data_IF_603226159085
#
_entry.id   IF_603226159085
#
_cell.length_a   1.000
_cell.length_b   1.000
_cell.length_c   1.000
_cell.angle_alpha   90.00
_cell.angle_beta   90.00
_cell.angle_gamma   90.00
#
_symmetry.space_group_name_H-M   'P 1'
#
loop_
_entity.id
_entity.type
_entity.pdbx_description
1 polymer ?
#
# COMPACT_ATOMS: atom_id res chain seq x y z
N UNK A 1 -30.68 -2.71 6.09
CA UNK A 1 -30.43 -2.38 4.42
C UNK A 1 -29.37 -2.96 3.67
N UNK A 2 -29.28 -4.57 2.71
CA UNK A 2 -28.49 -4.37 2.21
C UNK A 2 -27.35 -3.47 1.52
N UNK A 3 -26.23 -3.87 1.71
CA UNK A 3 -25.10 -3.06 1.16
C UNK A 3 -25.66 -3.30 -0.12
N UNK A 4 -26.11 -1.53 -0.99
CA UNK A 4 -25.87 -1.40 -2.29
C UNK A 4 -25.09 -2.44 -3.16
N UNK A 5 -24.94 -2.64 -4.45
CA UNK A 5 -24.41 -3.71 -5.13
C UNK A 5 -22.94 -2.71 -5.38
N UNK A 6 -22.59 -1.01 -5.10
CA UNK A 6 -21.44 -0.87 -4.75
C UNK A 6 -20.50 -1.64 -4.57
N UNK A 7 -20.87 -2.47 -3.16
CA UNK A 7 -19.70 -3.03 -2.10
C UNK A 7 -20.17 -4.72 -2.61
N UNK A 8 -19.16 -5.34 -2.56
CA UNK A 8 -18.49 -6.91 -2.78
C UNK A 8 -19.52 -7.58 -2.17
N UNK A 9 -19.95 -7.13 -0.81
CA UNK A 9 -20.77 -7.74 0.09
C UNK A 9 -21.88 -7.86 -0.52
N UNK A 10 -23.02 -7.17 -1.19
CA UNK A 10 -24.19 -6.57 -1.85
C UNK A 10 -24.71 -8.56 -1.94
N UNK A 11 -23.85 -8.81 -2.87
CA UNK A 11 -24.28 -10.70 -3.14
C UNK A 11 -24.59 -11.80 -2.16
N UNK A 12 -23.59 -11.27 -0.59
CA UNK A 12 -23.16 -12.11 0.29
C UNK A 12 -23.74 -11.79 1.48
N UNK A 13 -24.53 -12.87 2.49
CA UNK A 13 -24.41 -13.61 3.68
C UNK A 13 -23.28 -13.55 4.32
N UNK A 14 -23.22 -11.98 5.41
CA UNK A 14 -21.94 -12.32 6.35
C UNK A 14 -22.33 -13.21 7.80
N UNK A 15 -21.48 -14.49 7.93
CA UNK A 15 -21.89 -15.01 9.03
C UNK A 15 -21.72 -14.20 10.30
N UNK A 16 -22.23 -14.47 11.18
CA UNK A 16 -21.57 -13.31 12.33
C UNK A 16 -20.78 -14.66 13.22
N UNK A 17 -20.25 -15.72 13.24
CA UNK A 17 -19.55 -16.52 13.41
C UNK A 17 -18.36 -16.05 12.70
N UNK A 18 -17.21 -15.98 12.92
CA UNK A 18 -15.63 -15.14 12.67
C UNK A 18 -15.05 -16.65 13.29
N UNK A 19 -14.46 -17.96 12.53
CA UNK A 19 -14.16 -18.82 12.71
C UNK A 19 -12.15 -18.39 13.36
N UNK A 20 -11.89 -16.98 13.16
CA UNK A 20 -10.63 -16.80 12.83
C UNK A 20 -10.30 -16.09 13.88
N UNK A 21 -11.34 -15.47 14.23
CA UNK A 21 -11.43 -13.79 15.12
C UNK A 21 -11.35 -12.83 14.12
N UNK A 22 -10.73 -12.73 12.60
CA UNK A 22 -10.39 -11.49 11.30
C UNK A 22 -11.32 -11.70 10.36
N UNK A 23 -11.44 -12.79 10.17
CA UNK A 23 -12.46 -13.34 8.97
C UNK A 23 -13.67 -13.31 9.06
N UNK A 24 -15.04 -12.50 8.04
CA UNK A 24 -16.33 -13.32 8.52
C UNK A 24 -16.65 -15.00 7.11
N UNK A 25 -17.27 -15.48 7.52
CA UNK A 25 -17.48 -16.22 6.44
C UNK A 25 -18.77 -15.37 5.85
N UNK A 26 -18.31 -15.74 4.14
CA UNK A 26 -19.35 -15.23 3.20
C UNK A 26 -20.34 -16.00 2.62
N UNK A 27 -21.53 -16.28 2.10
CA UNK A 27 -22.29 -17.25 1.94
C UNK A 27 -23.04 -16.40 0.63
N UNK A 28 -22.91 -17.10 -0.79
CA UNK A 28 -23.64 -16.15 -1.54
C UNK A 28 -25.10 -16.17 -1.65
N UNK A 29 -26.07 -15.36 -1.39
CA UNK A 29 -27.72 -15.42 -1.36
C UNK A 29 -28.04 -16.08 -2.53
N UNK A 30 -28.16 -16.25 -3.76
CA UNK A 30 -28.51 -17.13 -4.86
C UNK A 30 -27.79 -18.56 -4.60
N UNK A 31 -26.92 -18.75 -4.17
CA UNK A 31 -26.37 -19.85 -3.61
C UNK A 31 -27.16 -20.77 -2.79
N UNK A 32 -27.57 -19.71 -2.31
CA UNK A 32 -28.29 -20.34 -0.10
C UNK A 32 -30.22 -20.45 -0.97
N UNK A 33 -30.60 -19.50 -2.03
CA UNK A 33 -31.66 -19.85 -2.41
C UNK A 33 -31.74 -21.04 -3.32
N UNK A 34 -30.88 -21.38 -4.19
CA UNK A 34 -30.54 -22.71 -4.69
C UNK A 34 -30.91 -24.08 -3.97
N UNK A 35 -30.48 -24.02 -2.85
CA UNK A 35 -30.94 -25.58 -2.01
C UNK A 35 -32.54 -24.95 -1.19
N UNK A 36 -33.25 -23.90 -1.65
CA UNK A 36 -34.26 -24.32 -0.92
C UNK A 36 -35.23 -25.16 -0.91
N UNK A 37 -36.07 -25.70 0.00
CA UNK A 37 -36.66 -26.85 -0.27
C UNK A 37 -38.16 -26.78 -0.76
N UNK A 38 -38.84 -27.23 -1.64
CA UNK A 38 -39.90 -26.89 -2.81
C UNK A 38 -41.10 -26.76 -1.65
N UNK A 39 -41.02 -27.16 -0.68
CA UNK A 39 -42.16 -27.03 0.74
C UNK A 39 -41.86 -25.62 1.35
N UNK A 40 -41.07 -24.52 1.40
CA UNK A 40 -41.40 -23.56 1.84
C UNK A 40 -42.22 -22.73 1.30
N UNK A 41 -42.81 -21.92 2.04
CA UNK A 41 -44.16 -21.14 1.71
C UNK A 41 -43.19 -19.60 1.04
N UNK A 42 -44.10 -18.90 0.52
CA UNK A 42 -43.27 -17.81 -0.22
C UNK A 42 -42.91 -17.85 -1.62
N UNK A 43 -43.02 -16.93 -2.48
CA UNK A 43 -42.27 -16.63 -4.14
C UNK A 43 -41.48 -15.20 -3.13
N UNK A 44 -40.04 -15.18 -3.16
CA UNK A 44 -39.85 -14.23 -2.18
C UNK A 44 -38.94 -13.60 -3.88
N UNK A 45 -39.41 -12.41 -3.99
CA UNK A 45 -38.86 -11.78 -4.95
C UNK A 45 -37.51 -10.94 -4.82
N UNK A 46 -36.52 -11.80 -5.63
CA UNK A 46 -35.01 -11.52 -5.78
C UNK A 46 -34.63 -10.34 -5.97
N UNK A 47 -35.72 -9.69 -6.79
CA UNK A 47 -34.92 -8.03 -7.39
C UNK A 47 -35.09 -6.94 -6.62
N UNK A 48 -36.24 -7.05 -5.61
CA UNK A 48 -37.00 -6.32 -4.71
C UNK A 48 -35.77 -5.79 -3.84
N UNK A 49 -35.17 -7.16 -3.42
CA UNK A 49 -34.05 -7.20 -2.31
C UNK A 49 -34.78 -7.31 -0.42
N UNK A 50 -35.50 -8.04 -0.95
CA UNK A 50 -36.20 -8.66 0.55
C UNK A 50 -35.75 -9.70 1.39
N UNK A 51 -34.08 -9.57 0.97
CA UNK A 51 -32.83 -10.54 2.26
C UNK A 51 -33.16 -10.66 3.30
N UNK A 52 -33.28 -9.82 3.81
CA UNK A 52 -33.99 -9.48 5.22
C UNK A 52 -34.98 -10.63 6.08
N UNK A 53 -35.69 -10.43 5.24
CA UNK A 53 -37.35 -11.38 5.32
C UNK A 53 -36.37 -13.14 5.16
N UNK A 54 -35.92 -13.16 4.28
CA UNK A 54 -35.35 -14.58 3.69
C UNK A 54 -34.56 -15.39 5.26
N UNK A 55 -33.89 -14.06 6.10
CA UNK A 55 -32.70 -14.62 7.21
C UNK A 55 -33.34 -14.91 8.43
N UNK A 56 -34.75 -14.75 8.36
CA UNK A 56 -35.70 -15.14 9.46
C UNK A 56 -36.48 -16.31 9.31
N UNK A 57 -36.21 -17.03 8.50
CA UNK A 57 -37.23 -17.92 7.71
C UNK A 57 -36.59 -19.58 8.53
N UNK A 58 -36.98 -20.03 8.48
CA UNK A 58 -36.53 -21.55 9.55
C UNK A 58 -35.90 -22.47 8.41
N UNK A 59 -35.86 -22.12 6.99
CA UNK A 59 -35.20 -22.90 6.09
C UNK A 59 -33.84 -22.18 5.51
N UNK A 60 -33.94 -20.98 5.91
CA UNK A 60 -32.69 -20.22 5.87
C UNK A 60 -31.64 -20.70 6.41
N UNK A 61 -31.62 -20.98 8.10
CA UNK A 61 -30.71 -21.93 8.63
C UNK A 61 -30.51 -23.29 8.17
N UNK A 62 -30.99 -23.70 7.78
CA UNK A 62 -31.33 -25.42 7.57
C UNK A 62 -30.32 -25.09 6.09
N UNK A 63 -30.42 -24.57 5.23
CA UNK A 63 -29.47 -24.16 4.14
C UNK A 63 -28.66 -23.42 4.18
N UNK A 64 -28.20 -22.93 5.40
CA UNK A 64 -27.12 -22.06 5.34
C UNK A 64 -26.00 -22.85 6.05
N UNK A 65 -27.10 -24.39 6.77
CA UNK A 65 -25.98 -25.64 7.66
C UNK A 65 -25.56 -26.03 6.17
N UNK A 66 -26.41 -26.98 5.43
CA UNK A 66 -26.17 -27.04 4.32
C UNK A 66 -25.07 -26.38 3.50
N UNK A 67 -25.11 -25.32 3.13
CA UNK A 67 -24.01 -24.46 2.63
C UNK A 67 -22.57 -24.52 3.03
N UNK A 68 -22.71 -24.82 4.38
CA UNK A 68 -21.80 -24.21 4.96
C UNK A 68 -20.75 -26.01 4.83
N UNK A 69 -21.88 -26.91 4.85
CA UNK A 69 -21.63 -28.74 5.24
C UNK A 69 -21.00 -29.03 3.16
N UNK A 70 -21.53 -28.01 2.22
CA UNK A 70 -20.81 -28.55 0.93
C UNK A 70 -19.93 -27.71 0.40
N UNK A 71 -19.07 -26.95 1.56
CA UNK A 71 -18.16 -26.02 1.06
C UNK A 71 -18.37 -24.59 -0.08
N UNK A 72 -19.68 -24.16 0.16
CA UNK A 72 -20.31 -23.34 -0.23
C UNK A 72 -19.87 -22.26 0.10
N UNK A 73 -19.40 -21.83 0.82
CA UNK A 73 -18.91 -20.70 1.93
C UNK A 73 -17.42 -20.56 1.59
N UNK A 74 -17.52 -19.19 1.59
CA UNK A 74 -15.69 -18.36 1.33
C UNK A 74 -15.48 -17.45 2.56
N UNK A 75 -14.57 -17.43 2.66
CA UNK A 75 -13.50 -16.35 3.04
C UNK A 75 -13.89 -15.27 3.21
N UNK A 76 -14.58 -14.64 3.42
CA UNK A 76 -14.92 -13.18 3.54
C UNK A 76 -13.94 -11.97 3.15
N UNK A 77 -12.83 -11.97 2.68
CA UNK A 77 -11.99 -11.71 1.91
C UNK A 77 -11.94 -11.48 0.85
N UNK A 78 -11.95 -10.05 0.11
CA UNK A 78 -12.21 -9.82 -1.10
C UNK A 78 -11.81 -10.68 -2.20
N UNK A 79 -11.26 -11.22 -2.37
CA UNK A 79 -10.64 -11.70 -3.62
C UNK A 79 -10.94 -13.21 -3.34
N UNK A 80 -11.47 -13.66 -1.79
CA UNK A 80 -12.40 -15.36 -2.31
C UNK A 80 -13.87 -14.97 -2.55
N UNK A 81 -14.24 -13.87 -2.13
CA UNK A 81 -15.91 -13.79 -2.88
C UNK A 81 -15.30 -13.38 -4.14
N UNK A 82 -14.86 -12.68 -4.63
CA UNK A 82 -14.65 -12.18 -6.15
C UNK A 82 -14.42 -13.77 -7.07
N UNK A 83 -13.52 -14.38 -6.59
CA UNK A 83 -13.40 -16.04 -6.95
C UNK A 83 -14.37 -16.80 -6.97
N UNK A 84 -15.11 -16.70 -5.88
CA UNK A 84 -16.75 -17.25 -6.11
C UNK A 84 -17.89 -17.36 -7.07
N UNK A 85 -17.89 -15.40 -7.09
CA UNK A 85 -18.89 -15.02 -8.13
C UNK A 85 -18.56 -15.42 -9.44
N UNK A 86 -16.93 -15.36 -9.61
CA UNK A 86 -16.81 -15.82 -11.53
C UNK A 86 -16.95 -17.38 -11.68
N UNK A 87 -17.04 -18.19 -10.46
CA UNK A 87 -17.24 -19.30 -10.86
C UNK A 87 -18.77 -20.27 -10.70
N UNK A 88 -19.54 -19.50 -9.74
CA UNK A 88 -20.68 -19.69 -9.44
C UNK A 88 -21.80 -19.61 -10.51
N UNK A 89 -22.43 -20.85 -10.58
CA UNK A 89 -23.75 -20.95 -11.68
C UNK A 89 -24.61 -20.07 -11.64
N UNK A 90 -24.85 -19.78 -10.06
CA UNK A 90 -26.28 -19.11 -10.23
C UNK A 90 -26.07 -17.45 -9.72
N UNK A 91 -24.81 -17.12 -9.87
CA UNK A 91 -24.13 -15.34 -9.74
C UNK A 91 -24.93 -14.92 -11.42
N UNK A 92 -25.20 -13.73 -11.31
CA UNK A 92 -25.94 -12.96 -12.30
C UNK A 92 -24.89 -12.45 -12.83
N UNK A 93 -25.14 -11.88 -14.18
CA UNK A 93 -23.97 -11.19 -14.93
C UNK A 93 -23.49 -9.89 -14.50
N UNK A 94 -24.49 -9.42 -13.79
CA UNK A 94 -23.91 -8.37 -12.53
C UNK A 94 -23.35 -8.40 -11.80
N UNK A 95 -23.19 -9.48 -11.00
CA UNK A 95 -22.21 -9.94 -9.71
C UNK A 95 -21.25 -10.49 -10.27
N UNK A 96 -21.10 -11.28 -11.84
CA UNK A 96 -20.34 -11.56 -12.75
C UNK A 96 -19.40 -10.31 -12.72
N UNK A 97 -19.46 -9.07 -13.49
CA UNK A 97 -19.07 -8.11 -13.48
C UNK A 97 -18.62 -7.24 -12.49
N UNK A 98 -19.35 -7.54 -11.55
CA UNK A 98 -18.61 -7.04 -10.04
C UNK A 98 -17.67 -7.64 -9.79
N UNK A 99 -16.98 -8.79 -9.49
CA UNK A 99 -16.19 -9.85 -9.38
C UNK A 99 -14.48 -8.97 -10.11
N UNK A 100 -15.18 -9.12 -11.82
CA UNK A 100 -14.47 -8.46 -12.75
C UNK A 100 -13.63 -6.94 -12.02
N UNK A 101 -14.17 -6.36 -11.20
CA UNK A 101 -14.05 -5.18 -10.74
C UNK A 101 -13.45 -4.83 -9.91
N UNK A 102 -13.48 -5.76 -8.73
CA UNK A 102 -12.03 -5.93 -7.47
C UNK A 102 -11.27 -6.84 -7.66
N UNK A 103 -11.46 -7.96 -8.13
CA UNK A 103 -10.47 -8.68 -8.80
C UNK A 103 -10.22 -9.37 -9.90
N UNK A 104 -9.93 -8.21 -10.81
CA UNK A 104 -9.28 -8.30 -12.43
C UNK A 104 -8.46 -9.26 -12.74
N UNK A 105 -8.48 -10.27 -13.12
CA UNK A 105 -7.18 -11.11 -14.17
C UNK A 105 -6.63 -10.00 -14.72
N UNK A 106 -5.24 -10.69 -14.45
CA UNK A 106 -3.78 -10.35 -15.62
C UNK A 106 -4.72 -9.39 -17.46
N UNK A 107 -5.47 -10.55 -17.73
CA UNK A 107 -5.97 -10.19 -19.09
C UNK A 107 -7.31 -9.18 -18.70
N UNK A 108 -7.57 -8.89 -17.64
CA UNK A 108 -8.70 -7.73 -17.68
C UNK A 108 -8.26 -6.36 -17.23
N UNK A 109 -7.21 -6.62 -16.11
CA UNK A 109 -6.57 -5.26 -16.14
C UNK A 109 -5.62 -4.58 -17.57
N UNK A 110 -5.26 -5.57 -18.29
CA UNK A 110 -4.54 -5.16 -19.52
C UNK A 110 -6.31 -4.53 -20.29
N UNK A 111 -6.79 -5.57 -20.26
CA UNK A 111 -8.34 -4.97 -21.23
C UNK A 111 -8.87 -3.62 -20.81
N UNK A 112 -8.68 -3.19 -19.48
CA UNK A 112 -9.55 -2.14 -19.01
C UNK A 112 -8.46 -0.95 -18.69
N UNK A 113 -7.15 -1.39 -18.91
CA UNK A 113 -5.96 -0.40 -19.00
C UNK A 113 -6.34 0.24 -20.48
N UNK A 114 -6.18 -0.18 -21.51
CA UNK A 114 -6.67 -0.66 -23.03
C UNK A 114 -7.70 0.19 -23.12
N UNK A 115 -9.42 -0.06 -22.66
CA UNK A 115 -10.11 0.89 -22.60
C UNK A 115 -10.11 2.05 -22.32
N UNK A 116 -9.15 2.20 -20.55
CA UNK A 116 -8.98 3.68 -20.20
C UNK A 116 -8.17 4.26 -21.11
N UNK A 117 -7.37 3.92 -22.01
CA UNK A 117 -6.41 4.49 -23.17
C UNK A 117 -7.30 4.49 -23.94
N UNK A 118 -8.11 4.14 -24.50
CA UNK A 118 -9.03 4.58 -25.66
C UNK A 118 -10.56 5.06 -25.11
N UNK A 119 -10.67 4.73 -24.45
CA UNK A 119 -11.94 6.07 -22.98
C UNK A 119 -11.17 6.98 -22.85
N UNK A 120 -9.95 6.99 -22.61
CA UNK A 120 -9.43 8.79 -22.26
C UNK A 120 -9.44 9.00 -23.49
N UNK A 121 -9.50 8.65 -24.96
CA UNK A 121 -9.54 9.46 -25.83
C UNK A 121 -11.24 10.33 -26.18
N UNK A 122 -12.01 9.63 -25.36
CA UNK A 122 -13.53 10.61 -24.74
C UNK A 122 -13.27 11.82 -25.24
N UNK A 123 -12.59 12.48 -24.54
CA UNK A 123 -12.24 14.32 -25.17
C UNK A 123 -11.40 13.63 -26.33
N UNK A 124 -11.95 13.57 -27.56
CA UNK A 124 -11.06 13.50 -28.81
C UNK A 124 -10.51 14.84 -28.88
N UNK A 125 -8.94 14.12 -29.22
CA UNK A 125 -8.20 15.05 -29.23
C UNK A 125 -8.13 15.76 -31.04
N UNK A 126 -9.13 15.26 -31.30
CA UNK A 126 -9.34 15.90 -32.87
C UNK A 126 -10.14 16.72 -32.98
N UNK A 127 -10.98 17.32 -31.82
CA UNK A 127 -11.89 18.32 -32.09
C UNK A 127 -11.36 19.52 -32.86
N UNK A 128 -11.70 20.56 -33.50
CA UNK A 128 -10.88 21.72 -34.08
C UNK A 128 -11.13 22.77 -33.33
N UNK A 129 -12.19 22.61 -32.12
CA UNK A 129 -11.97 23.75 -30.93
C UNK A 129 -11.07 23.13 -29.44
N UNK A 130 -10.71 21.92 -29.76
CA UNK A 130 -9.45 21.69 -28.82
C UNK A 130 -8.27 21.83 -29.24
N UNK A 131 -7.62 21.83 -30.84
CA UNK A 131 -6.55 22.87 -31.21
C UNK A 131 -6.47 23.73 -31.10
N UNK A 132 -8.09 24.79 -31.18
CA UNK A 132 -7.79 26.50 -29.98
C UNK A 132 -7.37 26.41 -28.81
N UNK A 133 -7.83 25.52 -28.26
CA UNK A 133 -8.36 25.96 -27.22
C UNK A 133 -6.40 25.60 -26.39
N UNK A 134 -6.08 24.16 -27.38
CA UNK A 134 -5.14 23.85 -26.65
C UNK A 134 -3.93 25.20 -26.56
N UNK A 135 -4.23 25.64 -27.85
CA UNK A 135 -3.28 26.85 -28.15
C UNK A 135 -3.65 27.89 -27.70
N UNK A 136 -4.49 28.11 -27.38
CA UNK A 136 -4.75 29.65 -26.05
C UNK A 136 -4.41 29.23 -24.77
N UNK A 137 -4.85 28.13 -24.03
CA UNK A 137 -4.77 27.58 -22.93
C UNK A 137 -3.57 26.46 -22.15
N UNK A 138 -2.57 26.75 -22.94
CA UNK A 138 -1.28 25.72 -23.25
C UNK A 138 -1.52 24.86 -22.34
N UNK A 139 -1.11 25.39 -21.07
CA UNK A 139 -0.80 24.26 -19.97
C UNK A 139 -1.10 25.09 -18.46
N UNK A 140 -1.52 26.39 -18.52
CA UNK A 140 -2.15 27.23 -17.88
C UNK A 140 -3.69 27.73 -17.44
N UNK A 141 -4.69 27.57 -17.45
CA UNK A 141 -6.15 28.26 -17.21
C UNK A 141 -6.16 29.13 -16.27
N UNK A 142 -5.46 29.41 -15.60
CA UNK A 142 -5.44 30.64 -14.45
C UNK A 142 -5.16 31.99 -15.61
N UNK A 143 -4.25 32.23 -16.52
CA UNK A 143 -4.22 33.69 -17.21
C UNK A 143 -5.63 33.91 -18.10
N UNK A 144 -6.59 32.61 -18.15
CA UNK A 144 -7.26 32.84 -19.69
C UNK A 144 -8.59 33.63 -18.16
N UNK A 145 -8.79 32.74 -16.94
CA UNK A 145 -9.93 33.56 -15.77
C UNK A 145 -9.16 34.82 -14.99
N UNK A 146 -8.21 35.00 -15.42
CA UNK A 146 -7.84 36.58 -15.19
C UNK A 146 -8.37 37.50 -16.22
N UNK A 147 -7.95 37.49 -17.32
CA UNK A 147 -8.58 38.19 -18.22
C UNK A 147 -9.65 38.10 -18.37
N UNK A 148 -10.85 37.35 -18.02
CA UNK A 148 -12.07 37.20 -17.84
C UNK A 148 -12.56 38.24 -16.82
N UNK A 149 -11.75 38.25 -15.63
CA UNK A 149 -12.26 39.28 -14.44
C UNK A 149 -12.24 40.74 -15.18
N UNK A 150 -12.30 41.42 -16.33
CA UNK A 150 -12.49 42.72 -17.30
C UNK A 150 -13.96 42.73 -17.66
N UNK A 151 -14.92 41.35 -17.54
CA UNK A 151 -16.09 41.43 -17.60
C UNK A 151 -16.79 41.56 -16.26
N UNK A 152 -17.69 42.88 -15.62
CA UNK A 152 -17.93 43.02 -14.92
C UNK A 152 -19.41 41.60 -14.93
N UNK A 153 -19.66 41.18 -15.54
CA UNK A 153 -20.99 39.63 -15.94
C UNK A 153 -20.52 38.69 -15.31
N UNK A 154 -19.21 38.46 -15.79
CA UNK A 154 -18.63 37.11 -15.62
C UNK A 154 -17.66 37.50 -14.33
N UNK A 155 -17.31 38.41 -13.78
CA UNK A 155 -16.43 38.77 -12.48
C UNK A 155 -16.67 37.57 -11.25
N UNK A 156 -17.74 37.41 -10.72
CA UNK A 156 -17.94 36.16 -9.84
C UNK A 156 -17.67 34.59 -10.05
N UNK A 157 -17.90 34.29 -11.53
CA UNK A 157 -17.45 32.71 -11.87
C UNK A 157 -16.61 33.25 -12.10
N UNK A 158 -15.39 34.02 -12.60
CA UNK A 158 -13.98 34.27 -12.94
C UNK A 158 -13.17 34.02 -11.55
N UNK A 159 -13.67 34.28 -10.42
CA UNK A 159 -13.18 34.65 -9.44
C UNK A 159 -12.95 33.47 -8.30
N UNK A 160 -14.75 32.91 -8.54
CA UNK A 160 -14.95 31.59 -8.09
C UNK A 160 -13.80 30.30 -8.79
N UNK A 161 -13.53 30.52 -10.23
CA UNK A 161 -12.42 29.33 -10.79
C UNK A 161 -11.28 29.44 -10.94
N UNK A 162 -10.62 30.81 -10.00
CA UNK A 162 -9.76 31.15 -9.62
C UNK A 162 -9.24 30.68 -8.30
N UNK A 163 -10.28 30.82 -7.25
CA UNK A 163 -10.25 30.28 -5.95
C UNK A 163 -10.25 28.60 -6.42
N UNK A 164 -11.17 27.90 -6.97
CA UNK A 164 -10.96 26.52 -7.15
C UNK A 164 -9.75 26.23 -7.79
N UNK A 165 -9.01 26.88 -8.56
CA UNK A 165 -7.93 26.21 -9.77
C UNK A 165 -6.79 26.39 -8.40
N UNK A 166 -6.50 27.60 -7.24
CA UNK A 166 -5.91 27.63 -6.07
C UNK A 166 -6.16 26.73 -5.50
N UNK A 167 -7.05 25.89 -4.85
CA UNK A 167 -7.20 24.56 -4.29
C UNK A 167 -6.04 23.69 -4.55
N UNK A 168 -5.13 23.36 -4.14
CA UNK A 168 -4.10 22.16 -4.54
C UNK A 168 -5.01 20.86 -4.21
N UNK A 169 -5.57 20.17 -5.00
CA UNK A 169 -5.96 18.61 -5.24
C UNK A 169 -5.44 17.91 -4.11
N UNK A 170 -3.86 17.54 -4.58
CA UNK A 170 -3.29 16.93 -3.92
C UNK A 170 -2.39 17.33 -2.66
N UNK A 171 -2.65 16.53 -1.50
CA UNK A 171 -2.24 16.86 -0.23
C UNK A 171 -0.75 16.43 -0.02
N UNK A 172 0.19 15.64 -1.39
CA UNK A 172 0.99 15.56 -1.86
C UNK A 172 1.77 16.30 -1.92
N UNK A 173 1.33 17.29 -2.35
CA UNK A 173 2.02 18.19 -3.04
C UNK A 173 3.22 19.02 -1.64
N UNK A 174 2.97 18.79 -0.46
CA UNK A 174 3.20 19.34 0.99
C UNK A 174 3.94 18.02 1.21
N UNK A 175 3.87 16.90 1.01
CA UNK A 175 4.86 15.82 1.01
C UNK A 175 6.50 16.03 1.42
N UNK A 176 6.41 16.58 -0.39
CA UNK A 176 8.05 16.64 -0.74
C UNK A 176 8.52 18.14 0.89
N UNK A 177 7.84 19.25 0.93
CA UNK A 177 7.70 20.46 2.61
C UNK A 177 7.96 19.01 3.34
N UNK A 178 6.94 18.52 3.98
CA UNK A 178 7.26 17.59 5.07
C UNK A 178 8.72 16.64 5.15
N UNK A 179 8.83 16.14 3.77
CA UNK A 179 10.10 15.43 4.03
C UNK A 179 11.64 16.11 4.07
N UNK A 180 11.47 17.46 3.54
CA UNK A 180 12.67 18.83 4.10
C UNK A 180 12.59 18.83 5.42
N UNK A 181 11.72 18.62 6.24
CA UNK A 181 11.45 19.27 7.62
C UNK A 181 11.67 18.10 8.59
N UNK A 182 11.50 17.20 8.04
CA UNK A 182 11.80 15.47 8.54
C UNK A 182 12.99 15.73 9.23
N UNK A 183 13.96 16.09 8.59
CA UNK A 183 15.70 16.07 9.26
C UNK A 183 15.86 17.03 10.30
N UNK A 184 14.76 17.98 10.12
CA UNK A 184 14.87 19.12 11.25
C UNK A 184 13.87 19.19 12.13
N UNK A 185 13.25 17.95 11.95
CA UNK A 185 11.76 17.84 13.30
C UNK A 185 12.92 16.62 14.45
N UNK A 186 12.98 15.79 13.72
CA UNK A 186 13.61 14.60 14.25
C UNK A 186 14.85 14.16 14.61
N UNK A 187 15.84 15.30 14.19
CA UNK A 187 17.09 14.35 13.78
C UNK A 187 17.91 15.56 15.21
N UNK A 188 18.16 15.29 16.44
CA UNK A 188 18.12 15.90 17.54
C UNK A 188 19.53 17.08 17.09
N UNK A 189 20.81 16.77 16.30
CA UNK A 189 21.73 17.60 16.11
C UNK A 189 21.11 18.97 14.98
N UNK A 190 19.81 18.71 14.58
CA UNK A 190 19.43 19.40 13.32
C UNK A 190 18.00 19.94 13.82
N UNK A 191 17.62 19.94 14.88
CA UNK A 191 16.24 20.13 15.38
C UNK A 191 15.65 21.53 16.03
N UNK A 192 15.15 22.28 14.66
CA UNK A 192 14.76 23.57 15.33
C UNK A 192 13.41 23.82 16.04
N UNK A 193 13.29 24.58 16.57
CA UNK A 193 12.08 24.87 17.41
C UNK A 193 10.56 25.11 16.47
N UNK A 194 9.75 25.24 16.59
CA UNK A 194 8.22 24.48 15.94
C UNK A 194 8.56 26.37 15.37
N UNK A 195 8.45 27.15 15.94
CA UNK A 195 8.54 29.17 15.36
C UNK A 195 9.24 28.91 14.40
N UNK A 196 10.91 28.71 14.98
CA UNK A 196 11.51 28.81 13.62
C UNK A 196 11.69 27.91 12.59
N UNK A 197 11.04 26.59 12.60
CA UNK A 197 10.47 26.02 11.46
C UNK A 197 9.72 26.39 10.28
N UNK A 198 8.40 27.14 11.29
CA UNK A 198 7.41 27.83 10.64
C UNK A 198 7.94 28.96 9.65
N UNK A 199 8.87 30.25 10.32
CA UNK A 199 9.31 31.13 9.77
C UNK A 199 10.49 30.77 8.25
N UNK A 200 11.19 29.79 8.85
CA UNK A 200 12.09 29.20 7.87
C UNK A 200 11.26 28.66 6.84
N UNK A 201 9.88 27.96 6.61
CA UNK A 201 9.10 27.98 5.54
C UNK A 201 8.64 28.66 5.09
N UNK A 202 8.03 29.50 5.66
CA UNK A 202 7.97 30.98 5.06
C UNK A 202 8.90 31.60 3.95
N UNK A 203 9.76 31.66 4.30
CA UNK A 203 11.39 32.04 3.51
C UNK A 203 11.50 31.37 2.45
N UNK A 204 11.58 30.19 2.92
CA UNK A 204 11.76 28.77 1.51
C UNK A 204 10.80 29.01 0.78
N UNK A 205 9.17 29.23 0.79
CA UNK A 205 8.51 29.27 0.02
C UNK A 205 8.43 30.34 -0.98
N UNK A 206 9.01 31.62 -0.30
CA UNK A 206 8.99 32.67 -1.49
C UNK A 206 10.20 33.10 -1.98
N UNK A 207 11.34 32.52 -1.60
CA UNK A 207 12.48 32.20 -2.43
C UNK A 207 12.00 31.56 -3.80
N UNK A 208 11.47 30.09 -3.56
CA UNK A 208 11.23 29.08 -4.39
C UNK A 208 10.16 29.71 -5.41
N UNK A 209 8.98 30.86 -4.70
CA UNK A 209 8.43 31.87 -5.93
C UNK A 209 8.39 32.36 -6.85
N UNK A 210 9.81 32.88 -5.87
CA UNK A 210 11.04 34.03 -6.96
C UNK A 210 11.56 33.77 -8.25
N UNK A 211 12.11 32.27 -7.40
CA UNK A 211 13.19 31.81 -8.28
C UNK A 211 12.50 30.99 -9.35
N UNK A 212 11.11 30.86 -9.43
CA UNK A 212 10.20 30.21 -10.35
C UNK A 212 9.48 31.27 -11.25
N UNK A 213 9.30 32.39 -10.56
CA UNK A 213 8.91 33.54 -11.68
C UNK A 213 10.05 33.61 -12.24
N UNK A 214 11.35 33.71 -12.29
CA UNK A 214 12.86 34.54 -12.59
C UNK A 214 13.35 33.50 -13.62
N UNK A 215 12.52 31.94 -13.23
CA UNK A 215 12.66 31.23 -14.24
C UNK A 215 14.14 30.67 -13.93
N UNK A 216 14.59 30.94 -13.09
CA UNK A 216 15.83 30.07 -12.20
C UNK A 216 15.62 28.65 -11.67
N UNK A 217 13.96 28.23 -11.60
CA UNK A 217 14.00 26.75 -11.21
C UNK A 217 14.22 25.81 -12.56
N UNK A 218 15.10 25.20 -12.26
CA UNK A 218 15.37 24.36 -13.37
C UNK A 218 14.04 22.95 -13.30
N UNK A 219 13.50 22.99 -14.32
CA UNK A 219 12.75 22.03 -14.34
C UNK A 219 13.40 20.43 -14.32
N UNK A 220 12.78 19.91 -13.27
CA UNK A 220 13.09 18.70 -12.55
C UNK A 220 12.94 17.22 -13.93
N UNK A 221 13.69 17.31 -14.90
CA UNK A 221 13.13 16.59 -15.89
C UNK A 221 13.87 15.19 -14.77
N UNK A 222 12.23 14.09 -15.15
CA UNK A 222 12.30 12.86 -14.86
C UNK A 222 13.95 12.15 -15.04
N UNK A 223 14.36 11.83 -13.99
CA UNK A 223 15.84 11.38 -13.67
C UNK A 223 16.01 10.04 -14.56
N UNK A 224 16.77 10.30 -15.79
CA UNK A 224 16.83 8.99 -16.83
C UNK A 224 18.02 8.35 -16.53
N UNK A 225 17.98 8.30 -15.15
CA UNK A 225 18.90 7.14 -14.43
C UNK A 225 19.27 5.79 -15.25
N UNK A 226 18.45 5.88 -16.26
CA UNK A 226 17.84 4.64 -17.06
C UNK A 226 17.99 4.90 -18.30
N UNK A 227 18.63 5.58 -18.94
CA UNK A 227 18.43 5.84 -20.66
C UNK A 227 18.88 4.49 -20.41
N UNK A 228 18.44 3.61 -21.70
CA UNK A 228 18.56 2.20 -22.51
C UNK A 228 19.87 2.22 -22.94
N UNK A 229 20.34 3.75 -23.85
CA UNK A 229 21.75 3.72 -23.97
C UNK A 229 22.68 3.14 -22.75
N UNK A 230 23.03 4.27 -21.57
CA UNK A 230 23.39 4.62 -20.58
C UNK A 230 23.30 3.02 -19.67
N UNK A 231 22.29 2.31 -19.71
CA UNK A 231 22.54 1.33 -19.11
C UNK A 231 22.77 -0.09 -19.88
N UNK A 232 23.06 0.35 -21.41
CA UNK A 232 23.75 -0.55 -22.05
C UNK A 232 25.45 -0.82 -21.84
N UNK A 233 25.55 0.88 -21.98
CA UNK A 233 27.14 1.04 -21.73
C UNK A 233 27.47 0.84 -20.06
N UNK A 234 26.64 1.29 -18.96
CA UNK A 234 27.39 -0.05 -17.53
C UNK A 234 27.13 -1.57 -17.91
N UNK A 235 26.42 -2.07 -18.30
CA UNK A 235 26.33 -3.84 -18.80
C UNK A 235 27.28 -4.08 -19.67
N UNK A 236 27.74 -3.07 -20.30
CA UNK A 236 29.44 -3.10 -20.94
C UNK A 236 30.38 -3.21 -20.03
N UNK A 237 30.17 -4.02 -18.79
CA UNK A 237 31.00 -4.64 -17.92
C UNK A 237 32.39 -4.43 -18.92
N UNK A 238 33.17 -3.97 -18.36
CA UNK A 238 34.92 -4.04 -19.28
C UNK A 238 34.80 -5.68 -19.40
N UNK A 239 35.16 -6.39 -20.12
CA UNK A 239 35.84 -7.67 -20.77
C UNK A 239 36.95 -7.76 -19.22
N UNK A 240 37.20 -7.38 -18.72
CA UNK A 240 37.74 -7.69 -17.74
C UNK A 240 37.71 -8.06 -16.46
N UNK A 241 35.86 -8.54 -16.02
CA UNK A 241 35.54 -9.83 -15.87
C UNK A 241 35.76 -11.68 -16.00
N UNK A 242 35.58 -11.70 -17.17
CA UNK A 242 36.33 -12.44 -18.07
C UNK A 242 37.61 -12.98 -17.72
N UNK A 243 38.70 -11.74 -17.93
CA UNK A 243 39.64 -12.13 -17.58
C UNK A 243 40.17 -12.37 -16.00
N UNK A 244 39.13 -11.67 -14.79
CA UNK A 244 39.46 -12.19 -13.49
C UNK A 244 38.92 -13.51 -12.90
N UNK A 245 37.84 -13.76 -14.15
CA UNK A 245 37.69 -15.53 -13.73
C UNK A 245 38.56 -16.14 -14.22
N UNK A 246 39.51 -15.89 -15.42
CA UNK A 246 40.50 -16.57 -16.09
C UNK A 246 41.40 -17.06 -15.00
N UNK A 247 41.80 -15.41 -14.10
CA UNK A 247 42.36 -15.44 -13.22
C UNK A 247 41.85 -16.39 -11.89
N UNK A 248 41.03 -15.86 -11.08
CA UNK A 248 40.60 -17.31 -10.26
C UNK A 248 40.73 -18.30 -10.46
N UNK A 249 40.33 -18.58 -12.08
CA UNK A 249 40.34 -19.73 -12.03
C UNK A 249 41.80 -20.65 -12.28
N UNK A 250 42.59 -19.88 -12.64
CA UNK A 250 44.69 -20.22 -12.57
C UNK A 250 44.97 -20.12 -11.34
N UNK A 251 44.65 -19.45 -10.13
CA UNK A 251 44.85 -19.05 -8.82
C UNK A 251 44.17 -20.98 -8.10
N UNK A 252 42.76 -20.89 -8.54
CA UNK A 252 41.99 -22.17 -8.38
C UNK A 252 42.74 -23.63 -7.91
N UNK A 253 43.69 -23.36 -9.41
CA UNK A 253 44.35 -24.72 -9.77
C UNK A 253 45.57 -24.94 -9.68
N UNK A 254 46.22 -23.84 -8.92
CA UNK A 254 47.45 -23.31 -8.63
C UNK A 254 47.73 -23.77 -7.26
N UNK A 255 46.50 -23.47 -6.35
CA UNK A 255 46.31 -23.69 -5.02
C UNK A 255 45.85 -25.10 -4.88
N UNK A 256 45.45 -25.94 -5.82
CA UNK A 256 44.98 -27.74 -5.65
C UNK A 256 46.46 -28.35 -6.09
N UNK A 257 47.30 -28.04 -5.81
CA UNK A 257 48.76 -29.10 -5.73
C UNK A 257 48.25 -29.79 -4.55
N UNK A 258 47.96 -31.51 -5.33
CA UNK A 258 47.65 -32.49 -4.53
C UNK A 258 49.33 -32.91 -4.17
N UNK A 259 49.69 -32.13 -2.72
CA UNK A 259 50.40 -33.22 -2.29
C UNK A 259 49.86 -34.41 -1.36
N UNK A 260 50.10 -35.53 -1.81
CA UNK A 260 49.82 -36.89 -1.57
C UNK A 260 50.29 -37.07 -0.37
N UNK A 261 49.60 -36.72 0.40
CA UNK A 261 49.55 -37.49 2.05
C UNK A 261 48.94 -38.82 2.33
N UNK A 262 49.54 -39.74 1.66
CA UNK A 262 49.45 -40.66 1.89
C UNK A 262 49.62 -41.36 3.48
N UNK A 263 48.38 -41.00 3.96
CA UNK A 263 47.84 -41.37 5.44
C UNK A 263 46.85 -42.10 5.70
N UNK A 264 47.00 -43.40 5.94
CA UNK A 264 45.78 -44.73 5.96
C UNK A 264 45.41 -44.22 7.25
N UNK A 265 44.51 -43.40 7.12
CA UNK A 265 43.64 -43.52 8.35
C UNK A 265 41.93 -44.06 8.00
N UNK A 266 42.02 -45.12 8.86
CA UNK A 266 40.89 -46.20 8.46
C UNK A 266 39.46 -45.37 9.25
N UNK A 267 38.56 -45.50 8.26
CA UNK A 267 37.40 -44.52 7.94
C UNK A 267 36.76 -45.27 9.20
N UNK A 268 35.86 -45.21 9.95
CA UNK A 268 34.62 -45.92 11.14
C UNK A 268 33.34 -46.04 9.97
N UNK A 269 32.84 -46.87 10.28
CA UNK A 269 31.99 -47.79 10.01
C UNK A 269 30.54 -47.73 9.70
N UNK A 270 30.06 -46.81 8.62
CA UNK A 270 28.87 -46.77 7.89
C UNK A 270 27.95 -46.24 9.01
N UNK A 271 27.29 -44.94 9.01
CA UNK A 271 26.30 -44.32 9.73
C UNK A 271 24.80 -44.67 8.71
N UNK A 272 23.39 -45.54 8.89
CA UNK A 272 23.11 -45.77 8.45
C UNK A 272 22.03 -44.77 7.74
N UNK A 273 22.02 -44.22 6.09
CA UNK A 273 21.25 -43.55 5.68
C UNK A 273 19.56 -43.35 6.38
N UNK A 274 18.82 -42.36 6.79
CA UNK A 274 17.48 -42.22 6.90
C UNK A 274 16.70 -42.06 5.79
N UNK A 275 15.69 -42.63 5.67
CA UNK A 275 14.79 -43.10 4.48
C UNK A 275 14.36 -41.39 3.88
N UNK A 276 13.71 -41.61 2.42
CA UNK A 276 13.49 -40.16 1.72
C UNK A 276 12.09 -39.84 2.21
N UNK A 277 12.06 -38.78 2.79
CA UNK A 277 10.95 -38.16 3.52
C UNK A 277 10.91 -36.85 3.66
N UNK A 278 10.46 -35.95 2.46
CA UNK A 278 10.36 -34.51 2.70
C UNK A 278 11.40 -33.77 2.42
N UNK A 279 11.50 -33.08 1.12
CA UNK A 279 11.90 -31.62 0.76
C UNK A 279 11.18 -30.62 1.42
N UNK A 280 12.16 -29.65 2.33
CA UNK A 280 11.73 -28.66 2.57
C UNK A 280 12.87 -27.44 1.95
N UNK A 281 12.81 -26.83 0.85
CA UNK A 281 13.45 -26.15 0.26
C UNK A 281 14.37 -25.03 1.27
N UNK A 282 15.44 -25.05 1.36
CA UNK A 282 16.30 -24.13 2.14
C UNK A 282 16.18 -22.55 1.45
N UNK A 283 15.66 -21.76 2.23
CA UNK A 283 16.83 -20.46 2.34
C UNK A 283 17.43 -20.11 3.90
N UNK A 284 18.54 -20.49 3.50
CA UNK A 284 19.56 -19.63 4.81
C UNK A 284 20.51 -19.78 4.24
N UNK A 285 20.93 -18.14 3.36
CA UNK A 285 21.90 -17.70 3.35
C UNK A 285 22.73 -16.60 4.19
N UNK A 286 23.23 -17.56 5.16
CA UNK A 286 24.85 -16.81 5.95
C UNK A 286 25.05 -17.73 6.72
N UNK A 287 26.23 -17.83 7.03
CA UNK A 287 27.09 -19.28 7.41
C UNK A 287 27.36 -18.47 8.99
N UNK A 288 26.70 -18.25 10.36
CA UNK A 288 27.17 -17.93 11.50
C UNK A 288 28.46 -18.94 11.81
N UNK A 289 29.31 -18.35 12.23
CA UNK A 289 31.07 -18.85 12.70
C UNK A 289 30.83 -19.54 14.00
N UNK A 290 31.44 -20.80 14.15
CA UNK A 290 31.61 -21.30 15.04
C UNK A 290 32.20 -20.52 16.44
N UNK A 291 32.47 -19.29 16.55
CA UNK A 291 33.16 -18.81 17.59
C UNK A 291 31.43 -17.83 18.36
N UNK A 292 30.43 -17.74 17.49
CA UNK A 292 29.79 -17.13 18.04
C UNK A 292 28.57 -18.37 18.55
N UNK A 293 28.68 -19.78 18.52
CA UNK A 293 28.03 -20.76 18.86
C UNK A 293 28.57 -21.24 20.10
N UNK A 294 29.88 -21.08 20.41
CA UNK A 294 30.88 -21.85 21.54
C UNK A 294 31.14 -20.72 22.72
N UNK A 295 30.79 -19.72 22.57
CA UNK A 295 30.79 -18.10 23.43
C UNK A 295 29.75 -18.23 24.74
N UNK A 296 29.16 -19.25 25.16
CA UNK A 296 28.16 -19.31 26.10
C UNK A 296 26.90 -18.19 26.25
N UNK A 297 25.88 -18.91 26.09
CA UNK A 297 24.07 -18.48 26.41
C UNK A 297 23.60 -16.98 26.23
N UNK A 298 23.25 -17.40 24.80
CA UNK A 298 21.77 -16.58 24.21
C UNK A 298 20.19 -17.31 24.00
N UNK A 299 19.76 -17.61 25.39
CA UNK A 299 18.65 -18.03 25.47
C UNK A 299 18.00 -17.60 24.19
N UNK A 300 17.45 -18.09 23.59
CA UNK A 300 16.09 -17.61 22.50
C UNK A 300 16.05 -16.20 22.20
N UNK A 301 16.36 -16.10 20.84
CA UNK A 301 16.37 -14.75 19.96
C UNK A 301 14.97 -14.43 19.16
N UNK A 302 14.10 -15.40 19.09
CA UNK A 302 12.81 -14.89 18.62
C UNK A 302 11.65 -14.89 19.48
N UNK A 303 11.95 -14.93 20.87
CA UNK A 303 10.62 -14.49 21.17
C UNK A 303 10.81 -12.96 21.99
N UNK A 304 10.19 -12.03 20.28
CA UNK A 304 10.56 -9.84 20.64
C UNK A 304 9.01 -10.30 21.11
N UNK A 305 8.57 -10.48 22.58
CA UNK A 305 7.54 -9.79 23.52
C UNK A 305 8.54 -8.55 23.55
N UNK A 306 7.14 -7.41 23.28
CA UNK A 306 7.41 -6.09 23.03
C UNK A 306 7.98 -5.95 24.82
N UNK A 307 9.30 -5.86 24.71
CA UNK A 307 9.83 -5.54 25.72
C UNK A 307 8.75 -3.77 26.52
N UNK A 308 8.43 -4.21 28.10
CA UNK A 308 8.15 -2.87 28.92
C UNK A 308 9.15 -2.00 28.91
N UNK A 309 9.24 -1.30 29.01
CA UNK A 309 10.51 -0.10 28.71
C UNK A 309 10.56 -0.04 30.64
N UNK A 310 11.30 -1.10 31.03
CA UNK A 310 11.59 -0.66 32.78
C UNK A 310 12.95 0.78 32.56
N UNK A 311 12.04 1.14 32.95
CA UNK A 311 12.75 2.53 33.52
C UNK A 311 13.90 2.51 34.75
N UNK A 312 14.75 2.69 34.39
CA UNK A 312 15.70 2.56 35.61
C UNK A 312 15.77 3.69 36.25
N UNK A 313 15.71 3.50 37.64
CA UNK A 313 15.69 4.98 38.33
C UNK A 313 16.53 5.91 38.03
N UNK A 314 17.65 5.54 37.93
CA UNK A 314 18.76 6.38 37.13
C UNK A 314 18.29 7.34 35.70
N UNK A 315 17.49 6.57 34.86
CA UNK A 315 16.77 7.23 33.78
C UNK A 315 15.65 8.27 34.31
N UNK A 316 14.88 7.87 34.86
CA UNK A 316 14.12 8.91 35.45
C UNK A 316 14.54 9.62 36.48
N UNK A 317 15.94 9.73 37.03
CA UNK A 317 16.40 10.90 38.01
C UNK A 317 17.30 11.80 36.89
N UNK A 318 17.79 11.09 35.80
CA UNK A 318 18.72 12.07 34.60
C UNK A 318 17.33 12.67 34.33
N UNK A 319 16.03 12.33 33.96
CA UNK A 319 15.05 13.17 33.03
C UNK A 319 14.44 14.33 34.25
N UNK A 320 14.73 14.06 35.27
CA UNK A 320 14.12 15.28 36.19
C UNK A 320 15.39 16.26 36.46
N UNK A 321 16.46 15.85 36.54
CA UNK A 321 18.15 17.21 36.38
C UNK A 321 17.87 17.61 35.40
N UNK A 322 17.35 16.95 34.18
CA UNK A 322 17.05 17.65 32.69
C UNK A 322 16.04 18.58 32.37
N UNK A 323 14.38 18.16 33.22
CA UNK A 323 14.10 19.25 33.65
C UNK A 323 14.12 20.33 34.56
N UNK A 324 14.47 20.44 35.69
CA UNK A 324 15.19 21.57 36.28
C UNK A 324 16.18 22.57 35.80
N UNK A 325 17.10 21.92 34.92
CA UNK A 325 17.64 22.81 33.96
C UNK A 325 17.50 23.56 32.68
N UNK A 326 15.83 23.25 32.06
CA UNK A 326 15.37 23.47 31.01
C UNK A 326 14.58 24.94 31.94
N UNK A 327 15.47 26.29 31.25
CA UNK A 327 14.37 27.27 31.41
C UNK A 327 13.11 27.49 30.43
N UNK A 328 13.11 26.48 30.12
CA UNK A 328 11.52 26.47 29.34
C UNK A 328 10.40 26.80 30.12
N UNK A 329 9.86 27.98 30.15
CA UNK A 329 8.84 28.42 31.29
C UNK A 329 7.35 26.87 30.80
N UNK A 330 6.65 26.46 31.81
CA UNK A 330 6.00 25.67 31.81
C UNK A 330 4.76 25.65 30.74
N UNK A 331 4.03 25.35 29.24
CA UNK A 331 3.45 25.76 28.78
C UNK A 331 1.91 25.63 29.10
N UNK A 332 1.51 26.79 30.12
CA UNK A 332 -0.11 27.01 30.20
C UNK A 332 -0.90 26.54 29.43
N UNK A 333 -0.93 26.24 28.50
CA UNK A 333 -1.52 25.90 27.17
C UNK A 333 -3.10 25.05 27.52
N UNK A 334 -2.61 24.45 28.16
CA UNK A 334 -3.70 23.18 28.49
C UNK A 334 -4.86 23.44 29.08
N UNK A 335 -5.47 24.53 29.52
CA UNK A 335 -6.42 25.20 30.07
C UNK A 335 -7.66 25.83 29.33
N UNK A 336 -7.33 26.18 27.91
CA UNK A 336 -8.69 26.35 26.99
C UNK A 336 -9.78 24.96 26.97
N UNK A 337 -10.18 24.83 28.39
CA UNK A 337 -12.05 24.31 28.35
C UNK A 337 -12.52 24.90 27.18
N UNK A 338 -13.42 24.02 25.98
CA UNK A 338 -13.99 24.34 25.84
C UNK A 338 -15.76 24.20 26.26
N UNK A 339 -16.09 25.40 26.72
CA UNK A 339 -17.37 25.91 27.18
C UNK A 339 -18.87 25.36 26.35
N UNK A 340 -18.67 24.12 26.49
CA UNK A 340 -20.57 23.61 25.79
C UNK A 340 -21.43 24.17 26.90
N UNK A 341 -21.64 25.75 26.55
CA UNK A 341 -22.95 25.92 26.63
C UNK A 341 -24.13 26.41 25.30
N UNK A 342 -24.50 25.79 24.61
CA UNK A 342 -25.90 26.22 24.01
C UNK A 342 -27.17 25.52 24.81
N UNK A 343 -27.69 26.20 25.56
CA UNK A 343 -29.17 25.87 26.21
C UNK A 343 -29.57 27.02 24.39
N UNK A 344 -30.67 26.27 23.70
CA UNK A 344 -31.56 27.17 22.85
C UNK A 344 -32.28 26.48 22.06
#
# INVERSE_FOLDING_TARGET
MPPKLADIWGPFHRSDNKPNGSHHRATHWRCINAERPSTAPIDIDLEDGDWELMAKEQWFEAALESALSNKKTVNGEKGAMAGHLRRCEYATAEEKALAVRFAPTKKEKQELEKKRKQGGAWFAKDSPQRASYDTLHADDPIPFWEMLQVNKAVLPLAKFALQLLHLVVNQAGLERWFSDFSNKKSKKRNRLSLKKMAQQAKVTRFIRQEQKAEGLTDERTKRKNHEDSRVQQLLTVPRQVAEWQAEIRELDAAVSDPEEDDDDEELPPSVPLPAPGRRRTQRSWFPTTLASLFGGQIDNPFTISRRERVVSEESLYMELLAAEHSDEEPDDGALSGSGDEYRG
#
